data_IF_184088000300
#
_entry.id   IF_184088000300
#
_cell.length_a   1.000
_cell.length_b   1.000
_cell.length_c   1.000
_cell.angle_alpha   90.00
_cell.angle_beta   90.00
_cell.angle_gamma   90.00
#
_symmetry.space_group_name_H-M   'P 1'
#
loop_
_entity.id
_entity.type
_entity.pdbx_description
1 polymer ?
#
# COMPACT_ATOMS: atom_id res chain seq x y z
N UNK A 1 12.86 -9.67 37.68
CA UNK A 1 12.29 -10.28 36.83
C UNK A 1 11.03 -10.29 37.50
N UNK A 2 9.50 -10.18 37.25
CA UNK A 2 8.36 -10.04 37.84
C UNK A 2 7.48 -8.92 37.27
N UNK A 3 7.09 -8.96 35.64
CA UNK A 3 6.01 -8.34 35.08
C UNK A 3 5.04 -9.21 33.93
N UNK A 4 5.51 -10.45 34.09
CA UNK A 4 5.06 -11.16 32.82
C UNK A 4 3.82 -12.09 33.63
N UNK A 5 2.70 -11.64 34.18
CA UNK A 5 2.05 -12.25 34.82
C UNK A 5 0.76 -11.04 35.54
N UNK A 6 -0.04 -10.97 34.24
CA UNK A 6 -1.09 -10.61 34.04
C UNK A 6 -1.95 -10.92 32.78
N UNK A 7 -1.45 -11.76 31.65
CA UNK A 7 -2.62 -11.64 30.27
C UNK A 7 -3.43 -13.14 30.14
N UNK A 8 -3.57 -13.56 31.19
CA UNK A 8 -3.76 -14.69 31.05
C UNK A 8 -4.94 -14.98 32.64
N UNK A 9 -6.33 -14.72 32.50
CA UNK A 9 -7.15 -14.82 32.88
C UNK A 9 -8.25 -13.34 32.57
N UNK A 10 -8.95 -13.46 31.04
CA UNK A 10 -9.86 -12.88 30.76
C UNK A 10 -10.89 -13.99 29.41
N UNK A 11 -10.59 -14.29 29.38
CA UNK A 11 -10.80 -15.33 27.76
C UNK A 11 -11.98 -16.42 28.42
N UNK A 12 -12.85 -15.92 28.80
CA UNK A 12 -14.05 -17.13 29.19
C UNK A 12 -14.79 -16.09 29.87
N UNK A 13 -16.39 -16.19 29.17
CA UNK A 13 -17.96 -15.27 29.50
C UNK A 13 -17.58 -13.88 28.56
N UNK A 14 -17.95 -13.96 27.55
CA UNK A 14 -19.12 -12.90 26.85
C UNK A 14 -19.76 -13.58 25.89
N UNK A 15 -20.59 -14.09 25.35
CA UNK A 15 -21.33 -14.31 24.31
C UNK A 15 -21.43 -13.35 23.81
N UNK A 16 -21.04 -12.41 22.64
CA UNK A 16 -21.12 -11.14 22.03
C UNK A 16 -22.13 -12.27 20.85
N UNK A 17 -23.58 -11.51 21.39
CA UNK A 17 -24.68 -11.58 19.92
C UNK A 17 -24.48 -10.59 19.11
N UNK A 18 -24.05 -10.86 17.53
CA UNK A 18 -24.14 -10.07 16.75
C UNK A 18 -24.87 -8.86 16.95
N UNK A 19 -24.59 -7.83 16.81
CA UNK A 19 -25.21 -6.35 16.21
C UNK A 19 -25.97 -6.57 14.47
N UNK A 20 -27.36 -5.93 14.99
CA UNK A 20 -27.94 -5.93 13.69
C UNK A 20 -27.70 -5.44 12.47
N UNK A 21 -26.72 -4.09 12.61
CA UNK A 21 -26.20 -3.47 11.79
C UNK A 21 -24.69 -4.05 11.28
N UNK A 22 -24.37 -5.68 11.53
CA UNK A 22 -23.59 -6.91 10.81
C UNK A 22 -24.46 -7.35 9.71
N UNK A 23 -25.57 -7.71 10.24
CA UNK A 23 -26.27 -8.36 9.65
C UNK A 23 -27.09 -7.61 7.99
N UNK A 24 -27.14 -6.62 8.40
CA UNK A 24 -27.63 -5.44 7.26
C UNK A 24 -26.68 -5.49 5.81
N UNK A 25 -25.32 -5.73 6.22
CA UNK A 25 -24.72 -6.03 5.06
C UNK A 25 -24.13 -7.32 4.45
N UNK A 26 -24.59 -8.34 5.11
CA UNK A 26 -24.64 -9.60 4.55
C UNK A 26 -25.66 -10.08 3.61
N UNK A 27 -26.45 -9.15 2.77
CA UNK A 27 -27.56 -9.26 1.66
C UNK A 27 -27.21 -8.93 0.30
N UNK A 28 -26.20 -8.03 0.51
CA UNK A 28 -25.27 -7.31 -0.92
C UNK A 28 -24.05 -7.80 -1.33
N UNK A 29 -23.56 -8.71 -0.65
CA UNK A 29 -22.25 -9.54 -1.86
C UNK A 29 -22.88 -10.29 -2.80
N UNK A 30 -24.16 -9.84 -3.65
CA UNK A 30 -24.20 -10.79 -4.79
C UNK A 30 -23.14 -10.58 -5.55
N UNK A 31 -22.37 -11.62 -5.92
CA UNK A 31 -21.20 -11.93 -7.08
C UNK A 31 -21.04 -10.29 -7.59
N UNK A 32 -19.67 -9.46 -7.32
CA UNK A 32 -20.19 -8.10 -8.44
C UNK A 32 -18.94 -8.75 -9.82
N UNK A 33 -19.96 -9.79 -10.62
CA UNK A 33 -19.19 -9.99 -11.59
C UNK A 33 -19.17 -8.78 -12.53
N UNK A 34 -17.68 -8.83 -12.65
CA UNK A 34 -17.22 -7.09 -12.98
C UNK A 34 -18.00 -7.34 -14.36
N UNK A 35 -18.81 -6.24 -14.98
CA UNK A 35 -19.40 -6.33 -16.22
C UNK A 35 -18.85 -5.26 -16.90
N UNK A 36 -17.74 -5.84 -17.62
CA UNK A 36 -16.80 -4.85 -18.57
C UNK A 36 -17.48 -4.42 -19.12
N UNK A 37 -17.59 -2.94 -20.05
CA UNK A 37 -18.64 -2.82 -20.84
C UNK A 37 -18.22 -3.50 -21.95
N UNK A 38 -18.73 -4.33 -23.22
CA UNK A 38 -18.82 -5.40 -24.47
C UNK A 38 -18.36 -4.11 -25.22
N UNK A 39 -17.08 -4.12 -25.16
CA UNK A 39 -16.54 -3.19 -26.36
C UNK A 39 -16.26 -4.13 -27.18
N UNK A 40 -17.24 -3.99 -28.16
CA UNK A 40 -17.04 -5.07 -29.70
C UNK A 40 -15.68 -4.44 -30.54
N UNK A 41 -14.79 -5.58 -30.63
CA UNK A 41 -13.60 -5.25 -31.28
C UNK A 41 -13.53 -5.99 -32.44
N UNK A 42 -13.14 -4.89 -33.03
CA UNK A 42 -13.36 -5.55 -34.37
C UNK A 42 -11.80 -6.19 -35.02
N UNK A 43 -12.24 -7.73 -35.38
CA UNK A 43 -11.13 -8.47 -35.52
C UNK A 43 -9.70 -8.25 -34.43
N UNK A 44 -9.64 -8.94 -32.96
CA UNK A 44 -8.86 -9.36 -32.33
C UNK A 44 -9.30 -9.14 -31.01
N UNK A 45 -8.95 -9.84 -30.07
CA UNK A 45 -8.96 -9.71 -28.68
C UNK A 45 -8.47 -8.22 -28.18
N UNK A 46 -8.56 -8.09 -26.99
CA UNK A 46 -8.23 -6.83 -26.26
C UNK A 46 -6.39 -6.45 -26.30
N UNK A 47 -5.94 -5.60 -26.97
CA UNK A 47 -4.48 -5.71 -26.72
C UNK A 47 -4.13 -5.59 -25.19
N UNK A 48 -2.98 -5.80 -25.10
CA UNK A 48 -2.23 -5.86 -23.83
C UNK A 48 -2.40 -4.64 -23.05
N UNK A 49 -2.39 -3.23 -23.59
CA UNK A 49 -2.27 -2.33 -22.80
C UNK A 49 -3.82 -1.94 -22.34
N UNK A 50 -5.17 -2.19 -23.46
CA UNK A 50 -6.41 -2.25 -22.89
C UNK A 50 -6.46 -3.39 -21.81
N UNK A 51 -6.08 -4.84 -21.87
CA UNK A 51 -6.44 -5.17 -20.45
C UNK A 51 -5.43 -4.98 -19.28
N UNK A 52 -4.04 -4.16 -19.92
CA UNK A 52 -3.54 -3.41 -18.49
C UNK A 52 -4.53 -2.05 -17.57
N UNK A 53 -4.99 -1.35 -18.59
CA UNK A 53 -5.98 -0.88 -18.10
C UNK A 53 -7.03 -0.99 -17.53
N UNK A 54 -7.87 -1.92 -17.63
CA UNK A 54 -8.60 -2.83 -17.30
C UNK A 54 -8.52 -3.70 -15.88
N UNK A 55 -7.62 -3.99 -15.88
CA UNK A 55 -7.11 -4.40 -14.34
C UNK A 55 -6.39 -3.24 -13.44
N UNK A 56 -6.08 -2.51 -13.57
CA UNK A 56 -6.11 -1.21 -13.12
C UNK A 56 -7.21 -0.41 -12.47
N UNK A 57 -8.11 -0.54 -13.54
CA UNK A 57 -9.77 0.32 -13.30
C UNK A 57 -10.14 -0.76 -11.91
N UNK A 58 -10.07 -1.92 -12.50
CA UNK A 58 -10.68 -3.09 -11.20
C UNK A 58 -10.15 -3.16 -10.12
N UNK A 59 -8.62 -3.01 -9.64
CA UNK A 59 -8.08 -3.07 -8.72
C UNK A 59 -8.33 -1.46 -7.80
N UNK A 60 -8.34 -0.20 -8.52
CA UNK A 60 -8.53 1.00 -8.23
C UNK A 60 -10.19 1.21 -7.71
N UNK A 61 -11.08 0.79 -8.53
CA UNK A 61 -12.23 0.32 -7.72
C UNK A 61 -12.27 -0.15 -6.17
N UNK A 62 -11.89 -1.92 -6.25
CA UNK A 62 -11.66 -2.41 -5.16
C UNK A 62 -11.03 -1.73 -4.33
N UNK A 63 -9.54 -0.83 -3.84
CA UNK A 63 -9.49 -0.44 -2.71
C UNK A 63 -10.29 1.10 -2.06
N UNK A 64 -10.37 1.55 -3.26
CA UNK A 64 -11.49 2.87 -3.25
C UNK A 64 -12.17 3.02 -1.92
N UNK A 65 -13.15 2.32 -1.54
CA UNK A 65 -13.77 2.14 -0.65
C UNK A 65 -13.20 2.03 0.65
N UNK A 66 -12.12 0.97 0.74
CA UNK A 66 -11.46 0.57 1.67
C UNK A 66 -10.34 1.49 3.10
N UNK A 67 -10.75 3.04 2.95
CA UNK A 67 -9.26 3.62 3.21
C UNK A 67 -7.92 3.12 3.28
N UNK A 68 -7.25 3.07 2.48
CA UNK A 68 -6.54 2.97 2.14
C UNK A 68 -5.58 1.18 3.14
N UNK A 69 -6.65 0.53 3.09
CA UNK A 69 -7.16 -0.41 3.80
C UNK A 69 -7.32 -0.89 5.22
N UNK A 70 -7.55 0.40 5.97
CA UNK A 70 -7.82 0.41 7.23
C UNK A 70 -9.25 -0.43 7.65
N UNK A 71 -10.00 -0.33 6.18
CA UNK A 71 -11.60 -0.86 6.85
C UNK A 71 -11.53 -2.31 5.76
N UNK A 72 -10.39 -3.27 5.61
CA UNK A 72 -10.14 -4.43 4.93
C UNK A 72 -10.60 -5.28 5.67
N UNK A 73 -12.03 -6.16 4.82
CA UNK A 73 -11.77 -7.63 5.47
C UNK A 73 -10.45 -8.47 5.18
N UNK A 74 -10.41 -9.78 5.47
CA UNK A 74 -10.03 -10.45 5.20
C UNK A 74 -10.05 -11.21 3.57
N UNK A 75 -11.75 -11.36 2.89
CA UNK A 75 -12.34 -11.04 1.67
C UNK A 75 -11.73 -9.89 0.83
N UNK A 76 -11.80 -8.95 1.56
CA UNK A 76 -11.64 -7.90 0.78
C UNK A 76 -10.18 -7.84 0.21
N UNK A 77 -9.24 -7.91 1.11
CA UNK A 77 -7.64 -8.49 0.75
C UNK A 77 -7.29 -9.69 -0.02
N UNK A 78 -7.98 -10.67 -0.18
CA UNK A 78 -8.20 -11.68 -1.22
C UNK A 78 -8.08 -11.00 -2.59
N UNK A 79 -9.27 -10.45 -2.95
CA UNK A 79 -10.14 -9.80 -3.76
C UNK A 79 -9.00 -9.12 -4.22
N UNK A 80 -8.49 -7.66 -3.82
CA UNK A 80 -7.42 -6.85 -3.74
C UNK A 80 -5.96 -7.93 -4.47
N UNK A 81 -5.47 -8.50 -3.57
CA UNK A 81 -4.16 -9.88 -3.87
C UNK A 81 -4.61 -10.00 -5.57
N UNK A 82 -5.64 -10.96 -5.80
CA UNK A 82 -5.87 -11.31 -6.66
C UNK A 82 -5.94 -10.33 -7.76
N UNK A 83 -6.58 -9.09 -7.77
CA UNK A 83 -6.95 -8.36 -8.47
C UNK A 83 -5.29 -7.47 -9.12
N UNK A 84 -3.85 -7.37 -7.70
CA UNK A 84 -3.02 -7.00 -7.66
C UNK A 84 -2.65 -7.51 -8.74
N UNK A 85 -2.12 -8.86 -8.64
CA UNK A 85 -1.28 -9.92 -8.88
C UNK A 85 -1.12 -10.09 -10.57
N UNK A 86 -3.11 -9.95 -10.87
CA UNK A 86 -3.23 -9.71 -12.61
C UNK A 86 -3.08 -8.74 -13.07
N UNK A 87 -2.41 -7.76 -12.56
CA UNK A 87 -2.13 -6.08 -12.46
C UNK A 87 -0.45 -6.30 -12.85
N UNK A 88 -0.03 -7.05 -12.08
CA UNK A 88 1.15 -7.43 -12.09
C UNK A 88 1.90 -8.18 -13.43
N UNK A 89 1.18 -8.84 -14.11
CA UNK A 89 1.43 -9.80 -15.14
C UNK A 89 1.55 -9.24 -16.30
N UNK A 90 0.96 -7.94 -16.24
CA UNK A 90 0.77 -7.04 -17.40
C UNK A 90 1.45 -5.91 -17.10
N UNK A 91 2.74 -5.67 -16.34
CA UNK A 91 3.48 -4.56 -15.88
C UNK A 91 4.44 -4.26 -17.41
N UNK A 92 4.70 -2.97 -17.78
CA UNK A 92 4.95 -2.64 -18.79
C UNK A 92 6.54 -2.07 -18.49
N UNK A 93 7.02 -2.28 -17.66
CA UNK A 93 7.81 -1.93 -16.58
C UNK A 93 9.00 -2.55 -16.30
N UNK A 94 9.89 -3.87 -17.39
CA UNK A 94 10.45 -5.02 -16.44
C UNK A 94 11.54 -4.17 -15.46
N UNK A 95 12.43 -3.17 -15.81
CA UNK A 95 13.07 -3.08 -14.81
C UNK A 95 12.29 -1.46 -14.34
N UNK A 96 11.77 -1.84 -13.12
CA UNK A 96 11.27 -0.35 -12.06
C UNK A 96 12.24 0.57 -11.95
N UNK A 97 13.57 -0.05 -11.37
CA UNK A 97 14.61 0.67 -10.52
C UNK A 97 15.35 1.55 -11.37
N UNK A 98 15.60 1.47 -12.40
CA UNK A 98 16.39 2.66 -13.60
C UNK A 98 15.01 3.01 -14.34
N UNK A 99 13.94 3.05 -13.97
CA UNK A 99 13.00 3.89 -14.79
C UNK A 99 13.04 4.80 -14.29
N UNK A 100 12.64 6.11 -15.40
CA UNK A 100 12.39 7.24 -15.35
C UNK A 100 11.46 7.85 -14.74
N UNK A 101 10.17 6.54 -14.51
CA UNK A 101 8.76 6.40 -14.24
C UNK A 101 9.35 6.40 -12.52
N UNK A 102 9.91 5.69 -12.05
CA UNK A 102 9.64 5.79 -10.58
C UNK A 102 10.08 6.75 -9.93
N UNK A 103 10.83 7.96 -10.44
CA UNK A 103 11.01 9.68 -9.73
C UNK A 103 9.66 10.22 -9.49
N UNK A 104 9.72 10.92 -8.31
CA UNK A 104 8.67 11.69 -7.86
C UNK A 104 8.08 11.56 -6.99
N UNK A 105 6.69 12.00 -6.33
CA UNK A 105 5.97 12.15 -5.31
C UNK A 105 5.18 11.08 -5.24
N UNK A 106 5.25 9.96 -4.92
CA UNK A 106 3.73 9.06 -4.76
C UNK A 106 2.96 9.15 -3.46
N UNK A 107 1.23 8.80 -3.74
CA UNK A 107 0.22 8.92 -2.79
C UNK A 107 0.18 7.37 -2.82
N UNK A 108 0.41 7.27 -1.63
CA UNK A 108 -0.40 5.84 -0.82
C UNK A 108 -1.70 5.31 -1.06
N UNK A 109 -2.25 4.33 -1.98
CA UNK A 109 -3.87 4.54 -1.91
C UNK A 109 -4.08 3.54 -1.71
N UNK A 110 -3.52 2.05 -1.26
CA UNK A 110 -4.01 0.91 -0.59
C UNK A 110 -2.41 0.54 -0.01
N UNK A 111 -2.38 -0.09 1.69
CA UNK A 111 -1.71 -0.87 1.71
C UNK A 111 -2.41 -2.02 3.02
N UNK A 112 -1.62 -3.59 2.61
CA UNK A 112 -1.79 -4.29 3.87
C UNK A 112 -1.54 -4.13 5.12
N UNK A 113 0.17 -3.11 5.44
CA UNK A 113 0.50 -2.88 6.04
C UNK A 113 0.29 -2.09 7.46
N UNK A 114 -0.70 -2.72 8.90
CA UNK A 114 -0.37 -2.71 10.00
C UNK A 114 -0.24 -1.27 10.18
N UNK A 115 0.91 -1.42 10.28
CA UNK A 115 1.84 -0.18 11.43
C UNK A 115 2.12 1.08 10.39
N UNK A 116 2.08 0.98 8.99
CA UNK A 116 1.57 2.44 8.16
C UNK A 116 0.20 2.83 8.68
N UNK A 117 -0.85 2.05 8.40
CA UNK A 117 -2.38 2.12 8.77
C UNK A 117 -2.29 2.79 10.54
N UNK A 118 -1.24 2.06 11.09
CA UNK A 118 -1.88 2.62 12.36
C UNK A 118 -2.55 1.63 13.33
N UNK A 119 -2.74 0.38 12.98
CA UNK A 119 -4.25 -0.27 13.27
C UNK A 119 -4.32 -0.49 14.80
N UNK A 120 -2.89 -0.26 15.08
CA UNK A 120 -2.89 -0.53 16.60
C UNK A 120 -3.22 0.70 17.32
N UNK A 121 -3.23 1.61 17.05
CA UNK A 121 -3.33 3.15 17.72
C UNK A 121 -5.01 3.34 17.56
N UNK A 122 -5.64 4.06 18.37
CA UNK A 122 -7.13 4.39 18.69
C UNK A 122 -7.71 5.08 16.96
N UNK A 123 -8.59 5.09 16.74
CA UNK A 123 -9.02 5.39 15.15
C UNK A 123 -8.16 6.83 14.88
N UNK A 124 -8.75 7.82 16.10
CA UNK A 124 -8.50 9.47 15.83
C UNK A 124 -7.32 9.72 16.05
N UNK A 125 -5.91 8.52 16.35
CA UNK A 125 -4.58 8.70 16.22
C UNK A 125 -4.19 8.14 15.28
N UNK A 126 -4.96 7.43 14.34
CA UNK A 126 -4.46 6.78 12.48
C UNK A 126 -4.22 7.67 11.73
N UNK A 127 -3.21 7.74 10.65
CA UNK A 127 -2.61 8.63 9.58
C UNK A 127 -4.10 8.63 8.63
N UNK A 128 -4.48 9.95 8.65
CA UNK A 128 -5.46 10.68 7.81
C UNK A 128 -4.77 11.78 6.65
N UNK A 129 -5.40 12.06 5.56
CA UNK A 129 -5.07 12.79 4.53
C UNK A 129 -3.71 11.57 3.47
N UNK A 130 -3.42 12.39 2.88
CA UNK A 130 -2.21 11.37 1.65
C UNK A 130 -1.17 11.00 2.71
N UNK A 131 -1.18 9.73 2.11
CA UNK A 131 0.70 9.53 2.76
C UNK A 131 1.60 9.26 1.45
N UNK A 132 3.07 10.35 1.40
CA UNK A 132 3.63 10.98 0.48
C UNK A 132 4.90 9.69 0.82
N UNK A 133 5.04 8.98 -0.60
CA UNK A 133 6.66 8.69 -0.69
C UNK A 133 7.49 9.27 -1.88
N UNK A 134 8.33 9.40 -1.82
CA UNK A 134 9.07 10.55 -2.04
C UNK A 134 10.30 9.76 -2.82
N UNK A 135 10.68 8.82 -4.35
CA UNK A 135 11.73 8.48 -4.91
C UNK A 135 12.98 9.72 -5.99
N UNK A 136 14.26 9.11 -5.24
CA UNK A 136 14.65 9.47 -6.21
C UNK A 136 15.84 8.22 -6.78
N UNK A 137 15.67 7.55 -7.65
CA UNK A 137 16.17 6.31 -7.94
C UNK A 137 17.92 6.39 -8.51
N UNK A 138 18.39 7.65 -9.01
CA UNK A 138 19.99 8.04 -9.14
C UNK A 138 20.01 8.70 -8.14
N UNK A 139 19.66 9.19 -6.55
CA UNK A 139 20.52 9.71 -6.07
C UNK A 139 20.17 8.04 -5.02
N UNK A 140 19.83 7.25 -5.42
CA UNK A 140 19.33 5.88 -4.29
C UNK A 140 18.86 6.49 -2.90
N UNK A 141 17.88 7.49 -3.09
CA UNK A 141 16.88 8.01 -2.20
C UNK A 141 15.40 7.95 -1.51
N UNK A 142 14.89 7.54 -0.54
CA UNK A 142 13.63 7.73 -0.08
C UNK A 142 13.26 8.87 0.91
N UNK A 143 11.85 9.41 0.78
CA UNK A 143 11.43 9.77 1.81
C UNK A 143 9.64 9.78 2.40
N UNK A 144 9.52 9.26 3.08
CA UNK A 144 8.10 8.99 3.60
C UNK A 144 7.41 10.34 4.26
N UNK A 145 6.41 10.71 4.14
CA UNK A 145 5.34 11.89 4.75
C UNK A 145 4.47 11.52 4.71
N UNK A 146 3.99 11.59 6.49
CA UNK A 146 2.60 11.39 6.93
C UNK A 146 2.59 12.86 7.53
N UNK A 147 1.12 13.20 6.78
CA UNK A 147 0.95 15.34 7.10
C UNK A 147 -0.31 14.97 8.71
N UNK A 148 -0.51 14.00 9.01
CA UNK A 148 -1.47 13.94 10.30
C UNK A 148 -1.67 12.56 10.84
N UNK A 149 -1.88 12.77 11.91
CA UNK A 149 -2.11 13.90 13.12
C UNK A 149 -0.89 14.53 13.37
N UNK A 150 0.29 13.85 13.11
CA UNK A 150 1.58 14.27 14.23
C UNK A 150 2.95 14.66 12.88
N UNK A 151 2.05 14.74 11.31
CA UNK A 151 3.33 15.31 10.47
C UNK A 151 4.85 14.26 10.59
N UNK A 152 4.59 13.04 10.76
CA UNK A 152 5.97 12.28 10.54
C UNK A 152 6.75 12.06 9.31
N UNK A 153 8.08 11.82 8.77
CA UNK A 153 8.76 12.38 7.79
C UNK A 153 9.89 10.91 8.05
N UNK A 154 10.18 10.52 7.82
CA UNK A 154 11.34 9.53 7.59
C UNK A 154 12.05 9.59 6.09
N UNK A 155 13.63 9.76 6.61
CA UNK A 155 14.49 9.48 5.40
C UNK A 155 14.89 8.10 5.21
N UNK A 156 15.61 7.86 4.01
CA UNK A 156 15.96 6.18 4.25
C UNK A 156 17.07 6.26 2.56
N UNK A 157 17.96 5.88 2.89
CA UNK A 157 18.85 5.30 1.77
C UNK A 157 18.55 3.96 0.87
N UNK A 158 18.88 3.77 -0.20
CA UNK A 158 18.21 2.82 -0.99
C UNK A 158 19.35 1.97 -1.78
N UNK A 159 19.38 0.31 -1.10
CA UNK A 159 20.78 -0.34 -1.98
C UNK A 159 19.90 -1.39 -3.02
N UNK A 160 20.09 -0.88 -4.01
CA UNK A 160 19.28 -2.02 -5.07
C UNK A 160 20.17 -4.16 -4.88
N UNK A 161 18.85 -4.59 -4.76
CA UNK A 161 19.63 -5.59 -4.59
C UNK A 161 19.44 -6.55 -6.33
N UNK A 162 18.22 -6.03 -6.86
CA UNK A 162 18.71 -6.52 -8.49
C UNK A 162 17.59 -5.55 -9.18
N UNK A 163 17.07 -5.61 -10.63
CA UNK A 163 16.55 -4.58 -11.07
C UNK A 163 14.92 -4.47 -10.66
N UNK A 164 14.72 -4.99 -9.92
CA UNK A 164 13.26 -4.47 -8.98
C UNK A 164 13.22 -4.59 -7.50
N UNK A 165 13.68 -5.12 -6.90
CA UNK A 165 14.19 -4.85 -5.44
C UNK A 165 15.19 -4.19 -4.83
N UNK A 166 14.80 -3.67 -4.05
CA UNK A 166 15.64 -2.61 -3.09
C UNK A 166 15.86 -3.41 -1.57
N UNK A 167 16.90 -2.92 -0.79
CA UNK A 167 16.72 -2.99 0.36
C UNK A 167 16.76 -1.32 0.43
N UNK A 168 16.01 -1.24 1.82
CA UNK A 168 15.89 0.30 2.39
C UNK A 168 15.97 0.30 4.01
N UNK A 169 17.04 0.80 4.30
CA UNK A 169 17.68 1.33 5.50
C UNK A 169 17.13 3.11 5.93
N UNK A 170 16.47 3.21 6.47
CA UNK A 170 15.76 4.07 7.23
C UNK A 170 16.74 4.62 7.78
N UNK A 171 17.18 6.28 8.21
CA UNK A 171 18.04 7.21 8.62
C UNK A 171 17.84 8.13 9.64
N UNK A 172 16.17 8.68 9.76
CA UNK A 172 16.27 9.59 10.28
C UNK A 172 14.82 10.00 10.21
N UNK A 173 13.81 9.85 11.47
CA UNK A 173 12.93 10.12 11.95
C UNK A 173 12.54 11.59 12.11
N UNK A 174 11.57 12.24 11.49
CA UNK A 174 10.92 13.82 11.98
C UNK A 174 9.77 13.25 12.63
N UNK A 175 9.56 13.33 14.27
CA UNK A 175 8.55 13.20 14.85
C UNK A 175 7.61 14.89 15.50
N UNK A 176 6.46 14.41 14.94
CA UNK A 176 5.67 16.14 15.10
C UNK A 176 6.70 17.67 14.21
N UNK A 177 7.18 16.68 13.41
CA UNK A 177 7.56 17.25 12.21
C UNK A 177 8.88 18.48 12.69
N UNK A 178 9.66 18.06 14.11
CA UNK A 178 10.50 19.04 14.69
C UNK A 178 11.13 18.20 15.72
N UNK A 179 11.45 17.12 15.71
CA UNK A 179 12.51 16.30 16.27
C UNK A 179 12.92 15.23 15.77
N UNK A 180 13.73 15.09 15.25
CA UNK A 180 14.81 14.34 14.98
C UNK A 180 15.49 13.22 15.51
N UNK A 181 15.05 11.99 15.17
CA UNK A 181 15.25 10.93 15.92
C UNK A 181 16.21 9.83 14.51
N UNK A 182 17.25 9.93 14.87
CA UNK A 182 18.18 8.87 13.76
C UNK A 182 17.97 7.58 13.89
N UNK A 183 17.29 6.88 13.08
CA UNK A 183 17.11 5.54 12.76
C UNK A 183 18.04 4.53 13.67
N UNK A 184 17.23 3.42 14.42
CA UNK A 184 18.51 2.41 14.63
C UNK A 184 19.32 1.57 13.51
N UNK A 185 20.29 0.83 13.42
CA UNK A 185 20.67 0.11 12.26
C UNK A 185 19.86 -1.02 11.45
N UNK A 186 19.16 -1.68 12.74
CA UNK A 186 17.85 -2.53 12.61
C UNK A 186 17.05 -2.30 12.29
N UNK A 187 16.78 -0.59 11.92
CA UNK A 187 15.40 -0.58 11.26
C UNK A 187 15.81 -0.36 9.65
N UNK A 188 15.90 -1.60 9.19
CA UNK A 188 15.57 -1.89 7.73
C UNK A 188 14.31 -2.84 7.20
N UNK A 189 14.34 -2.99 6.47
CA UNK A 189 13.09 -3.62 5.49
C UNK A 189 13.46 -3.44 4.13
N UNK A 190 12.93 -4.45 3.17
CA UNK A 190 13.05 -4.78 1.97
C UNK A 190 11.63 -4.61 0.51
N UNK A 191 11.76 -3.56 -0.32
CA UNK A 191 10.84 -3.68 -1.28
C UNK A 191 11.00 -4.16 -2.66
N UNK A 192 9.87 -4.89 -3.41
CA UNK A 192 10.01 -5.36 -4.78
C UNK A 192 8.63 -4.46 -5.79
N UNK A 193 9.24 -4.01 -6.69
CA UNK A 193 8.52 -2.95 -7.27
C UNK A 193 7.94 -3.95 -8.65
N UNK A 194 6.61 -4.54 -8.38
CA UNK A 194 6.23 -5.38 -8.76
C UNK A 194 5.45 -5.30 -10.41
N UNK A 195 4.95 -3.76 -10.49
CA UNK A 195 4.32 -2.95 -11.47
C UNK A 195 4.27 -1.76 -11.36
N UNK A 196 5.28 -1.07 -12.52
CA UNK A 196 5.47 0.58 -12.78
C UNK A 196 4.64 1.03 -13.81
N UNK A 197 3.67 1.66 -14.09
CA UNK A 197 3.87 2.76 -15.17
C UNK A 197 3.90 4.24 -14.86
N UNK A 198 3.01 4.98 -16.30
CA UNK A 198 2.91 6.15 -15.88
C UNK A 198 2.65 6.82 -14.23
N UNK A 199 1.34 6.38 -14.17
CA UNK A 199 0.19 6.81 -13.08
C UNK A 199 0.26 6.00 -11.87
N UNK A 200 0.61 4.52 -11.92
CA UNK A 200 0.26 3.33 -10.85
C UNK A 200 1.71 2.99 -10.54
N UNK A 201 2.30 2.47 -9.23
CA UNK A 201 2.79 1.69 -9.17
C UNK A 201 2.29 0.59 -7.42
N UNK A 202 3.03 -0.58 -8.18
CA UNK A 202 2.78 -1.75 -7.19
C UNK A 202 3.82 -2.02 -6.33
N UNK A 203 4.05 -2.63 -5.46
CA UNK A 203 5.56 -3.19 -4.72
C UNK A 203 4.41 -3.98 -3.66
N UNK A 204 5.83 -4.38 -2.95
CA UNK A 204 5.42 -6.00 -2.12
C UNK A 204 6.81 -6.03 -1.31
N UNK A 205 6.06 -5.60 0.21
CA UNK A 205 7.43 -5.54 1.29
C UNK A 205 7.76 -6.90 1.27
N UNK A 206 9.41 -6.73 2.56
CA UNK A 206 9.78 -8.27 2.84
C UNK A 206 8.79 -8.67 3.66
N UNK A 207 7.38 -8.19 4.27
CA UNK A 207 7.03 -8.90 5.61
C UNK A 207 5.41 -9.13 4.72
N UNK A 208 5.82 -9.32 3.49
CA UNK A 208 4.07 -9.79 2.30
C UNK A 208 3.14 -8.80 2.25
N UNK A 209 3.64 -7.23 2.48
CA UNK A 209 2.50 -6.27 2.80
C UNK A 209 2.75 -5.87 1.06
N UNK A 210 1.42 -5.64 0.77
CA UNK A 210 0.76 -4.55 -0.85
C UNK A 210 0.91 -3.61 -0.35
N UNK A 211 1.33 -2.59 -1.41
CA UNK A 211 1.88 -1.67 -1.69
C UNK A 211 0.94 -0.63 -3.08
N UNK A 212 -0.58 -0.03 -3.18
CA UNK A 212 -0.53 0.01 -4.40
C UNK A 212 -0.22 2.18 -4.16
N UNK A 213 -0.01 2.88 -5.17
CA UNK A 213 0.23 4.09 -4.93
C UNK A 213 0.29 4.45 -6.17
N UNK A 214 -0.35 6.01 -6.22
CA UNK A 214 -0.33 6.72 -7.22
C UNK A 214 0.30 7.79 -7.38
N UNK A 215 0.96 8.28 -8.83
CA UNK A 215 2.01 9.60 -9.18
C UNK A 215 1.33 10.78 -8.85
N UNK A 216 1.80 11.91 -8.19
CA UNK A 216 1.30 12.95 -7.65
C UNK A 216 2.23 14.16 -8.13
N UNK A 217 3.67 13.66 -8.06
CA UNK A 217 4.61 14.74 -8.84
C UNK A 217 5.49 14.03 -9.29
N UNK A 218 6.07 14.25 -10.39
CA UNK A 218 7.20 13.42 -11.28
C UNK A 218 8.62 14.24 -11.02
N UNK A 219 8.08 15.60 -10.10
CA UNK A 219 9.41 16.19 -10.11
C UNK A 219 9.98 16.61 -8.84
N UNK A 220 9.16 15.80 -7.86
CA UNK A 220 9.14 15.47 -6.01
C UNK A 220 11.06 15.41 -5.79
N UNK A 221 11.50 16.00 -5.23
CA UNK A 221 12.59 15.28 -4.55
C UNK A 221 13.04 14.59 -3.36
N UNK A 222 13.72 14.08 -2.69
CA UNK A 222 13.44 13.71 -1.39
C UNK A 222 14.25 14.90 -0.40
#
# INVERSE_FOLDING_TARGET
>A
ARTMALATRAYRATGVQSSPAIRARRTAVASRAFKLPAISWPLGGPSKAEKREARKAELLELIAPLKKGADATPEDQAEVEAAAAALEELNPTPRPLTSDLLNGGWNLLYTTSASILGLSRPAIFRPSGPIIQVLDGPGLAARNIEPAPFFNQVSAQLEPVNEKKVKVQFKEFKILGVIPVKAPETARGELTITYLDDDLRVSRGDKGNLFVLSMVNRNQKP
#
